data_IF_232794178434
#
_entry.id   IF_232794178434
#
_cell.length_a   1.000
_cell.length_b   1.000
_cell.length_c   1.000
_cell.angle_alpha   90.00
_cell.angle_beta   90.00
_cell.angle_gamma   90.00
#
_symmetry.space_group_name_H-M   'P 1'
#
loop_
_entity.id
_entity.type
_entity.pdbx_description
1 polymer ?
#
# COMPACT_ATOMS: atom_id res chain seq x y z
N UNK A 1 -34.27 -37.05 0.97
CA UNK A 1 -33.11 -37.23 0.30
C UNK A 1 -33.47 -36.55 -1.25
N UNK A 2 -32.22 -36.05 -1.58
CA UNK A 2 -32.86 -35.08 -2.92
C UNK A 2 -33.32 -35.72 -4.51
N UNK A 3 -34.15 -35.55 -4.85
CA UNK A 3 -34.48 -36.39 -6.48
C UNK A 3 -33.08 -36.20 -7.60
N UNK A 4 -33.16 -36.96 -8.50
CA UNK A 4 -32.52 -36.95 -9.48
C UNK A 4 -33.08 -35.66 -10.40
N UNK A 5 -34.02 -35.13 -10.57
CA UNK A 5 -34.39 -33.72 -11.42
C UNK A 5 -33.90 -32.54 -10.28
N UNK A 6 -33.86 -32.54 -9.30
CA UNK A 6 -33.55 -31.96 -8.43
C UNK A 6 -31.75 -31.39 -8.12
N UNK A 7 -31.29 -32.72 -8.34
CA UNK A 7 -29.60 -32.37 -8.25
C UNK A 7 -29.32 -32.02 -9.86
N UNK A 8 -29.76 -32.19 -10.75
CA UNK A 8 -30.07 -31.88 -12.27
C UNK A 8 -30.10 -30.12 -12.30
N UNK A 9 -31.02 -29.71 -11.89
CA UNK A 9 -31.44 -28.26 -11.68
C UNK A 9 -30.26 -27.43 -10.83
N UNK A 10 -29.70 -28.30 -9.66
CA UNK A 10 -28.71 -27.41 -8.84
C UNK A 10 -27.23 -27.40 -9.74
N UNK A 11 -26.89 -28.47 -10.69
CA UNK A 11 -26.02 -28.64 -11.46
C UNK A 11 -25.86 -27.39 -12.32
N UNK A 12 -27.32 -27.61 -13.26
CA UNK A 12 -27.20 -26.38 -14.36
C UNK A 12 -27.63 -25.12 -13.77
N UNK A 13 -28.01 -24.88 -12.84
CA UNK A 13 -27.67 -23.11 -11.73
C UNK A 13 -26.11 -23.69 -11.52
N UNK A 14 -25.43 -23.50 -10.52
CA UNK A 14 -24.04 -23.94 -10.96
C UNK A 14 -23.29 -23.27 -11.83
N UNK A 15 -23.51 -24.23 -12.96
CA UNK A 15 -23.06 -23.94 -14.36
C UNK A 15 -23.22 -22.81 -14.96
N UNK A 16 -24.65 -21.93 -14.52
CA UNK A 16 -25.24 -20.87 -15.43
C UNK A 16 -24.18 -19.80 -14.66
N UNK A 17 -23.85 -19.90 -12.85
CA UNK A 17 -23.08 -18.97 -12.13
C UNK A 17 -21.16 -19.08 -12.89
N UNK A 18 -20.96 -19.92 -12.84
CA UNK A 18 -19.67 -20.32 -13.41
C UNK A 18 -19.64 -19.10 -14.97
N UNK A 19 -20.56 -19.50 -15.95
CA UNK A 19 -20.63 -18.14 -17.07
C UNK A 19 -20.39 -16.99 -16.51
N UNK A 20 -22.01 -16.70 -15.57
CA UNK A 20 -21.86 -15.34 -15.06
C UNK A 20 -20.68 -14.29 -14.46
N UNK A 21 -19.77 -15.21 -13.58
CA UNK A 21 -18.68 -14.63 -13.37
C UNK A 21 -17.54 -14.54 -14.13
N UNK A 22 -17.09 -14.33 -15.01
CA UNK A 22 -16.00 -14.71 -15.86
C UNK A 22 -14.48 -14.33 -15.35
N UNK A 23 -13.87 -15.09 -15.40
CA UNK A 23 -12.18 -15.07 -14.05
C UNK A 23 -11.44 -13.81 -14.85
N UNK A 24 -10.90 -13.63 -13.34
CA UNK A 24 -10.35 -12.63 -13.14
C UNK A 24 -8.23 -13.10 -13.32
N UNK A 25 -7.84 -12.06 -14.44
CA UNK A 25 -6.49 -12.51 -14.03
C UNK A 25 -5.70 -11.50 -12.37
N UNK A 26 -5.82 -12.26 -11.47
CA UNK A 26 -5.22 -11.72 -10.67
C UNK A 26 -4.05 -12.17 -10.55
N UNK A 27 -2.97 -11.55 -9.33
CA UNK A 27 -1.74 -11.55 -9.36
C UNK A 27 -1.55 -12.39 -8.31
N UNK A 28 -0.36 -13.43 -8.37
CA UNK A 28 -1.10 -14.34 -7.16
C UNK A 28 -0.72 -13.85 -5.53
N UNK A 29 -0.19 -12.74 -5.50
CA UNK A 29 -0.39 -12.25 -3.92
C UNK A 29 -1.94 -12.05 -3.83
N UNK A 30 -2.40 -11.32 -4.57
CA UNK A 30 -3.98 -11.15 -4.64
C UNK A 30 -4.97 -12.13 -4.52
N UNK A 31 -4.46 -13.27 -4.98
CA UNK A 31 -5.33 -14.22 -5.32
C UNK A 31 -5.13 -14.97 -3.27
N UNK A 32 -3.83 -15.12 -3.22
CA UNK A 32 -3.47 -15.58 -1.88
C UNK A 32 -3.96 -15.20 -0.69
N UNK A 33 -3.98 -13.28 -1.14
CA UNK A 33 -4.58 -12.46 -0.15
C UNK A 33 -6.26 -12.81 -0.18
N UNK A 34 -6.81 -13.22 -1.22
CA UNK A 34 -8.80 -13.58 -0.71
C UNK A 34 -8.60 -14.90 -0.28
N UNK A 35 -8.12 -15.91 -0.70
CA UNK A 35 -7.93 -17.58 -0.01
C UNK A 35 -7.92 -17.26 1.59
N UNK A 36 -6.59 -16.43 1.76
CA UNK A 36 -6.43 -15.75 3.32
C UNK A 36 -7.68 -15.40 4.28
N UNK A 37 -8.50 -14.39 3.05
CA UNK A 37 -9.28 -13.70 4.03
C UNK A 37 -10.77 -14.39 3.96
N UNK A 38 -10.55 -15.47 3.16
CA UNK A 38 -11.89 -16.15 2.80
C UNK A 38 -11.87 -17.55 3.60
N UNK A 39 -10.72 -17.64 3.80
CA UNK A 39 -10.58 -18.91 4.91
C UNK A 39 -10.59 -18.53 6.19
N UNK A 40 -10.46 -17.25 6.89
CA UNK A 40 -10.48 -16.64 8.14
C UNK A 40 -12.21 -16.59 8.61
N UNK A 41 -12.83 -16.04 7.17
CA UNK A 41 -14.24 -16.06 7.56
C UNK A 41 -15.69 -17.36 7.90
N UNK A 42 -14.70 -18.26 6.98
CA UNK A 42 -15.37 -19.67 7.28
C UNK A 42 -15.09 -20.27 8.34
N UNK A 43 -13.42 -20.25 8.50
CA UNK A 43 -13.43 -20.76 10.11
C UNK A 43 -13.14 -22.42 10.04
N UNK A 44 -13.18 -23.15 11.01
CA UNK A 44 -13.06 -24.73 11.13
C UNK A 44 -14.15 -25.16 10.74
N UNK A 45 -15.47 -24.48 10.67
CA UNK A 45 -16.69 -25.31 10.48
C UNK A 45 -17.39 -25.44 9.66
N UNK A 46 -16.58 -24.83 8.01
CA UNK A 46 -17.52 -25.22 6.79
C UNK A 46 -18.64 -23.73 6.90
N UNK A 47 -18.85 -23.99 5.66
CA UNK A 47 -19.12 -22.89 4.93
C UNK A 47 -20.99 -22.97 4.74
N UNK A 48 -21.16 -22.36 6.47
CA UNK A 48 -22.92 -21.72 6.30
C UNK A 48 -23.17 -20.65 5.23
N UNK A 49 -24.03 -20.56 4.30
CA UNK A 49 -24.42 -18.86 3.90
C UNK A 49 -24.33 -18.27 4.88
N UNK A 50 -25.75 -17.94 5.33
CA UNK A 50 -25.90 -17.08 6.88
C UNK A 50 -24.82 -16.94 7.64
N UNK A 51 -23.87 -17.57 8.23
CA UNK A 51 -23.35 -17.58 8.89
C UNK A 51 -21.73 -16.92 8.22
N UNK A 52 -21.64 -17.07 7.29
CA UNK A 52 -20.57 -16.87 6.42
C UNK A 52 -21.03 -14.98 6.00
N UNK A 53 -22.35 -14.99 5.31
CA UNK A 53 -22.59 -13.49 5.54
C UNK A 53 -22.57 -12.36 6.47
N UNK A 54 -22.95 -12.77 7.93
CA UNK A 54 -22.99 -12.48 8.92
C UNK A 54 -21.07 -11.63 9.19
N UNK A 55 -20.39 -12.97 8.63
CA UNK A 55 -18.67 -12.84 9.26
C UNK A 55 -18.09 -11.93 8.09
N UNK A 56 -18.93 -11.97 6.91
CA UNK A 56 -18.77 -10.52 5.88
C UNK A 56 -18.90 -9.44 6.34
N UNK A 57 -20.57 -9.21 7.12
CA UNK A 57 -20.46 -7.91 7.50
C UNK A 57 -20.18 -7.66 8.83
N UNK A 58 -19.37 -8.34 9.65
CA UNK A 58 -18.58 -8.21 11.06
C UNK A 58 -17.58 -7.08 10.47
N UNK A 59 -17.83 -5.94 10.59
CA UNK A 59 -16.54 -5.04 10.16
C UNK A 59 -17.19 -3.51 10.24
N UNK A 60 -16.68 -2.22 10.60
CA UNK A 60 -17.07 -1.24 10.39
C UNK A 60 -16.22 -0.60 9.12
N UNK A 61 -15.46 -0.99 8.78
CA UNK A 61 -15.02 -0.97 7.48
C UNK A 61 -15.58 -0.59 5.79
N UNK A 62 -15.74 -0.35 5.35
CA UNK A 62 -15.98 -0.28 3.83
C UNK A 62 -15.03 -0.95 2.94
N UNK A 63 -13.92 -0.84 2.89
CA UNK A 63 -12.76 -1.03 2.10
C UNK A 63 -12.74 -2.56 2.91
N UNK A 64 -12.60 -3.20 4.12
CA UNK A 64 -12.69 -4.72 4.22
C UNK A 64 -13.81 -5.06 4.12
N UNK A 65 -15.19 -4.69 4.17
CA UNK A 65 -16.62 -5.30 3.93
C UNK A 65 -16.08 -5.68 1.98
N UNK A 66 -15.86 -4.62 1.50
CA UNK A 66 -15.48 -4.98 -0.06
C UNK A 66 -14.83 -5.80 -0.28
N UNK A 67 -13.44 -5.91 0.32
CA UNK A 67 -12.74 -6.83 0.20
C UNK A 67 -12.83 -8.63 0.60
N UNK A 68 -13.78 -8.33 1.23
CA UNK A 68 -14.29 -9.65 2.22
C UNK A 68 -15.28 -10.39 0.89
N UNK A 69 -16.01 -9.50 0.19
CA UNK A 69 -16.92 -9.81 -1.03
C UNK A 69 -16.00 -10.16 -1.69
N UNK A 70 -15.44 -9.45 -2.32
CA UNK A 70 -14.36 -9.81 -3.35
C UNK A 70 -13.68 -11.24 -3.12
N UNK A 71 -12.99 -11.90 -2.19
CA UNK A 71 -12.55 -12.64 -1.83
C UNK A 71 -13.62 -13.42 -1.89
N UNK A 72 -14.65 -13.98 -1.20
CA UNK A 72 -15.54 -14.94 -1.01
C UNK A 72 -16.34 -15.10 -3.05
N UNK A 73 -16.38 -14.07 -3.61
CA UNK A 73 -17.19 -14.45 -5.20
C UNK A 73 -15.51 -15.00 -5.75
N UNK A 74 -14.06 -14.68 -5.19
CA UNK A 74 -13.24 -15.37 -6.16
C UNK A 74 -13.66 -16.67 -5.72
N UNK A 75 -13.12 -17.07 -4.06
CA UNK A 75 -12.95 -18.43 -3.54
C UNK A 75 -14.29 -19.58 -4.16
N UNK A 76 -15.90 -18.78 -3.97
CA UNK A 76 -16.93 -19.91 -4.59
C UNK A 76 -16.84 -20.09 -5.61
N UNK A 77 -16.41 -19.45 -6.58
CA UNK A 77 -16.18 -19.05 -8.47
C UNK A 77 -15.09 -20.43 -8.35
N UNK A 78 -14.54 -20.71 -7.94
CA UNK A 78 -13.45 -21.62 -7.54
C UNK A 78 -13.73 -22.83 -6.67
N UNK A 79 -14.69 -23.41 -6.05
CA UNK A 79 -15.16 -24.03 -5.56
C UNK A 79 -16.09 -24.54 -6.57
N UNK A 80 -16.85 -23.81 -7.39
CA UNK A 80 -18.11 -24.07 -8.20
C UNK A 80 -17.04 -24.90 -9.49
N UNK A 81 -16.23 -24.91 -9.65
CA UNK A 81 -15.50 -24.93 -10.91
C UNK A 81 -14.59 -26.53 -10.60
N UNK A 82 -14.45 -26.62 -8.96
CA UNK A 82 -13.80 -27.78 -8.89
C UNK A 82 -15.10 -29.16 -8.23
N UNK A 83 -15.65 -28.58 -7.64
CA UNK A 83 -17.23 -29.31 -7.46
C UNK A 83 -18.00 -29.86 -8.65
N UNK A 84 -18.09 -28.48 -9.66
CA UNK A 84 -18.44 -29.21 -11.15
C UNK A 84 -18.04 -30.44 -11.76
N UNK A 85 -16.20 -30.06 -11.61
CA UNK A 85 -15.70 -31.29 -12.29
C UNK A 85 -15.42 -32.42 -11.29
N UNK A 86 -15.56 -32.61 -9.96
CA UNK A 86 -15.76 -34.06 -9.10
C UNK A 86 -17.71 -34.12 -9.94
N UNK A 87 -18.06 -33.71 -9.44
CA UNK A 87 -19.86 -34.44 -9.47
C UNK A 87 -19.46 -34.51 -11.21
N UNK A 88 -18.97 -33.92 -12.81
CA UNK A 88 -19.01 -34.76 -13.72
C UNK A 88 -18.12 -36.28 -13.36
N UNK A 89 -16.71 -36.50 -12.34
CA UNK A 89 -16.06 -37.63 -13.02
C UNK A 89 -17.03 -38.58 -11.90
N UNK A 90 -17.86 -38.33 -11.10
CA UNK A 90 -18.71 -39.35 -9.89
C UNK A 90 -19.64 -39.88 -10.49
N UNK A 91 -20.33 -38.66 -11.61
CA UNK A 91 -21.77 -39.53 -12.61
C UNK A 91 -20.54 -40.14 -13.37
N UNK A 92 -19.91 -39.63 -14.11
CA UNK A 92 -19.21 -41.42 -15.26
C UNK A 92 -18.94 -42.54 -14.39
N UNK A 93 -18.53 -42.35 -13.33
CA UNK A 93 -18.07 -43.30 -12.56
C UNK A 93 -19.39 -44.28 -12.01
N UNK A 94 -20.94 -43.94 -12.07
CA UNK A 94 -21.55 -44.32 -10.91
C UNK A 94 -21.76 -43.93 -10.27
N UNK A 95 -21.06 -43.06 -9.48
CA UNK A 95 -21.16 -43.12 -8.08
C UNK A 95 -21.96 -42.32 -7.10
N UNK A 96 -23.39 -42.28 -7.32
CA UNK A 96 -24.23 -41.72 -6.95
C UNK A 96 -24.35 -41.33 -5.58
N UNK A 97 -23.55 -41.70 -4.57
CA UNK A 97 -23.46 -40.96 -3.13
C UNK A 97 -22.53 -39.87 -3.14
N UNK A 98 -20.86 -40.04 -4.02
CA UNK A 98 -20.43 -38.84 -4.19
C UNK A 98 -21.09 -37.66 -5.24
N UNK A 99 -22.09 -38.12 -6.38
CA UNK A 99 -23.20 -36.98 -6.87
C UNK A 99 -23.79 -36.21 -6.01
N UNK A 100 -24.11 -36.83 -5.09
CA UNK A 100 -25.05 -36.38 -3.69
C UNK A 100 -24.89 -35.05 -3.21
N UNK A 101 -23.55 -35.63 -3.00
CA UNK A 101 -22.32 -34.66 -1.66
C UNK A 101 -22.17 -33.62 -2.63
N UNK A 102 -21.43 -33.31 -3.97
CA UNK A 102 -21.17 -32.34 -4.60
C UNK A 102 -22.37 -31.62 -5.26
N UNK A 103 -23.19 -32.26 -5.21
CA UNK A 103 -25.06 -31.43 -5.72
C UNK A 103 -24.79 -30.48 -4.25
N UNK A 104 -25.02 -31.07 -2.84
CA UNK A 104 -25.54 -30.45 -1.95
C UNK A 104 -23.87 -29.43 -1.64
N UNK A 105 -23.30 -29.94 -2.21
CA UNK A 105 -21.68 -28.56 -1.87
C UNK A 105 -22.01 -27.72 -2.76
N UNK A 106 -22.29 -27.72 -4.01
CA UNK A 106 -22.97 -26.84 -5.15
C UNK A 106 -24.34 -25.92 -4.65
N UNK A 107 -25.19 -26.46 -4.40
CA UNK A 107 -26.35 -25.53 -3.12
C UNK A 107 -25.79 -24.84 -2.48
N UNK A 108 -24.96 -25.35 -1.43
CA UNK A 108 -24.72 -24.32 -0.35
C UNK A 108 -23.53 -23.19 -0.91
N UNK A 109 -22.79 -23.20 -2.30
CA UNK A 109 -22.17 -22.46 -2.53
C UNK A 109 -22.84 -21.19 -3.78
N UNK A 110 -24.21 -21.83 -4.25
CA UNK A 110 -25.04 -21.07 -5.03
C UNK A 110 -25.83 -20.45 -3.87
N UNK A 111 -25.92 -20.87 -2.88
CA UNK A 111 -26.60 -19.87 -1.64
C UNK A 111 -25.62 -18.47 -1.43
N UNK A 112 -24.52 -18.44 -1.19
CA UNK A 112 -23.78 -17.89 -0.68
C UNK A 112 -23.60 -16.70 -1.78
N UNK A 113 -23.66 -16.76 -3.16
CA UNK A 113 -23.35 -16.43 -3.96
C UNK A 113 -24.74 -15.34 -4.21
N UNK A 114 -26.22 -16.03 -4.25
CA UNK A 114 -27.50 -15.29 -4.38
C UNK A 114 -27.77 -14.25 -3.40
N UNK A 115 -27.11 -14.59 -1.79
CA UNK A 115 -27.24 -13.40 -0.59
C UNK A 115 -26.34 -12.30 -1.13
N UNK A 116 -25.06 -12.44 -1.44
CA UNK A 116 -24.18 -11.48 -2.05
C UNK A 116 -24.40 -10.92 -2.95
N UNK A 117 -25.28 -11.23 -4.11
CA UNK A 117 -26.34 -10.48 -5.46
C UNK A 117 -27.46 -10.24 -4.78
N UNK A 118 -28.06 -10.49 -4.28
CA UNK A 118 -29.31 -9.60 -3.48
C UNK A 118 -28.78 -8.06 -2.62
N UNK A 119 -27.09 -8.62 -2.45
CA UNK A 119 -27.15 -7.01 -1.70
C UNK A 119 -25.78 -6.30 -2.89
N UNK A 120 -26.32 -6.49 -3.88
CA UNK A 120 -25.26 -6.21 -5.03
C UNK A 120 -25.22 -4.25 -4.98
N UNK A 121 -24.14 -3.91 -5.36
CA UNK A 121 -24.84 -2.57 -5.18
C UNK A 121 -24.92 -1.67 -3.91
N UNK A 122 -25.48 -2.27 -2.62
CA UNK A 122 -25.51 -1.82 -1.74
C UNK A 122 -24.37 -2.13 -1.10
N UNK A 123 -24.07 -1.15 0.78
CA UNK A 123 -22.96 -1.65 1.61
C UNK A 123 -24.17 -1.70 2.63
N UNK A 124 -24.58 -2.83 3.01
CA UNK A 124 -25.32 -3.09 4.29
C UNK A 124 -24.91 -2.47 5.35
N UNK A 125 -23.48 -1.62 5.84
CA UNK A 125 -23.14 -1.39 6.87
C UNK A 125 -23.83 -0.16 7.22
N UNK A 126 -24.00 -0.19 8.37
CA UNK A 126 -24.99 1.60 8.77
C UNK A 126 -24.02 1.97 9.68
N UNK A 127 -22.87 1.88 10.65
CA UNK A 127 -21.91 2.29 11.32
C UNK A 127 -20.31 2.23 11.10
N UNK A 128 -20.59 3.17 9.73
CA UNK A 128 -19.22 2.88 8.66
C UNK A 128 -17.97 3.45 9.57
N UNK A 129 -16.85 3.21 9.67
CA UNK A 129 -15.89 4.23 10.18
C UNK A 129 -14.48 4.09 9.26
N UNK A 130 -14.97 5.83 8.92
CA UNK A 130 -13.53 6.16 7.99
C UNK A 130 -12.28 5.87 9.00
N UNK A 131 -11.33 4.99 7.68
CA UNK A 131 -9.99 5.00 8.28
C UNK A 131 -9.33 5.79 8.40
N UNK A 132 -8.76 6.35 9.90
CA UNK A 132 -7.57 7.51 9.65
C UNK A 132 -6.43 6.97 9.12
N UNK A 133 -6.09 8.28 8.49
CA UNK A 133 -4.55 7.62 7.43
C UNK A 133 -3.79 8.70 8.42
N UNK A 134 -2.45 8.14 8.24
CA UNK A 134 -0.86 8.46 9.18
C UNK A 134 -0.64 9.86 9.10
N UNK A 135 -1.79 10.21 7.54
CA UNK A 135 -1.25 11.44 7.76
C UNK A 135 -1.62 12.32 8.89
N UNK A 136 -3.21 12.18 9.39
CA UNK A 136 -3.73 12.62 10.59
C UNK A 136 -3.20 12.70 12.16
N UNK A 137 -2.15 11.70 11.86
CA UNK A 137 -1.18 11.61 13.05
C UNK A 137 -0.20 12.64 13.28
N UNK A 138 0.43 13.12 12.56
CA UNK A 138 1.36 14.06 12.23
C UNK A 138 1.22 15.03 12.75
N UNK A 139 0.22 15.45 12.83
CA UNK A 139 -0.13 16.88 14.27
C UNK A 139 0.13 16.88 15.48
N UNK A 140 -0.11 15.85 16.06
CA UNK A 140 -0.02 15.40 17.53
C UNK A 140 1.80 14.83 17.80
N UNK A 141 2.54 15.18 16.69
CA UNK A 141 4.26 14.95 17.22
C UNK A 141 4.56 16.23 17.04
N UNK A 142 5.45 16.60 17.96
CA UNK A 142 6.32 17.70 18.43
C UNK A 142 6.66 18.15 16.96
N UNK A 143 7.59 19.39 16.46
CA UNK A 143 7.95 20.04 15.45
C UNK A 143 9.41 19.39 14.96
N UNK A 144 10.43 19.25 15.87
CA UNK A 144 11.52 18.55 15.75
C UNK A 144 11.50 17.12 16.14
N UNK A 145 10.28 16.67 16.03
CA UNK A 145 10.13 15.26 15.97
C UNK A 145 10.83 13.85 15.27
N UNK A 146 11.72 14.68 14.06
CA UNK A 146 12.37 13.60 12.97
C UNK A 146 14.07 13.98 13.91
N UNK A 147 14.22 15.33 14.24
CA UNK A 147 15.21 15.05 14.91
C UNK A 147 15.77 13.86 16.26
N UNK A 148 14.31 14.60 17.20
CA UNK A 148 14.86 13.39 18.54
C UNK A 148 14.63 12.09 17.80
N UNK A 149 13.79 11.41 17.07
CA UNK A 149 14.12 10.00 16.41
C UNK A 149 15.77 9.65 15.95
N UNK A 150 15.91 10.61 14.98
CA UNK A 150 17.36 10.57 14.84
C UNK A 150 18.61 10.29 15.94
N UNK A 151 18.42 11.26 17.04
CA UNK A 151 19.34 11.16 17.39
C UNK A 151 18.97 10.16 18.64
N UNK A 152 17.73 9.63 18.45
CA UNK A 152 17.02 8.84 18.81
C UNK A 152 18.03 6.63 18.59
N UNK A 153 18.06 6.97 17.10
CA UNK A 153 18.66 6.55 16.34
C UNK A 153 19.75 6.11 16.33
N UNK A 154 20.89 7.49 16.65
CA UNK A 154 22.00 7.44 15.94
C UNK A 154 23.22 6.49 16.68
N UNK A 155 24.05 6.09 16.00
CA UNK A 155 24.90 4.92 16.00
C UNK A 155 24.11 3.50 16.02
N UNK A 156 23.19 3.52 15.96
CA UNK A 156 22.33 2.08 15.62
C UNK A 156 22.55 1.90 14.17
N UNK A 157 22.09 -0.09 13.82
CA UNK A 157 22.01 -0.44 12.65
C UNK A 157 20.88 0.23 11.97
N UNK A 158 20.10 0.83 12.15
CA UNK A 158 19.03 1.18 11.39
C UNK A 158 18.90 2.95 11.63
N UNK A 159 20.13 3.83 11.56
CA UNK A 159 20.75 5.37 11.59
C UNK A 159 20.44 5.41 9.99
N UNK A 160 21.27 4.76 9.53
CA UNK A 160 21.18 4.95 7.99
C UNK A 160 19.49 5.01 7.66
N UNK A 161 18.83 3.64 7.59
CA UNK A 161 17.53 3.20 7.14
C UNK A 161 16.39 4.83 7.75
N UNK A 162 17.13 4.99 9.06
CA UNK A 162 16.05 6.28 9.13
C UNK A 162 16.01 7.38 8.45
N UNK A 163 17.77 8.22 8.33
CA UNK A 163 18.16 8.55 7.73
C UNK A 163 17.33 8.82 5.64
N UNK A 164 17.80 7.62 5.79
CA UNK A 164 17.16 7.80 3.71
C UNK A 164 15.83 7.47 3.47
N UNK A 165 15.03 7.07 4.88
CA UNK A 165 13.33 7.32 4.57
C UNK A 165 13.23 8.51 5.21
N UNK A 166 13.52 8.86 5.96
CA UNK A 166 13.19 10.33 6.43
C UNK A 166 13.40 11.80 5.10
N UNK A 167 14.24 11.05 4.49
CA UNK A 167 14.77 12.57 3.22
C UNK A 167 13.79 12.41 2.21
N UNK A 168 14.11 11.05 1.47
CA UNK A 168 13.59 10.26 0.27
C UNK A 168 11.86 9.97 0.69
N UNK A 169 11.36 9.89 2.05
CA UNK A 169 10.10 9.38 1.95
C UNK A 169 9.85 7.86 1.09
N UNK A 170 11.13 6.65 1.34
CA UNK A 170 10.91 5.84 -0.01
C UNK A 170 10.05 4.84 1.52
N UNK A 171 9.64 3.71 0.39
CA UNK A 171 8.58 2.86 1.25
C UNK A 171 9.58 2.18 1.69
N UNK A 172 9.20 1.19 3.02
CA UNK A 172 9.80 0.07 3.92
C UNK A 172 10.40 -0.72 2.61
N UNK A 173 9.57 -1.23 1.90
CA UNK A 173 9.83 -2.49 0.94
C UNK A 173 10.81 -1.86 -0.40
N UNK A 174 11.04 -0.62 -0.53
CA UNK A 174 12.28 -0.60 -1.20
C UNK A 174 13.43 -0.18 -0.35
N UNK A 175 13.68 0.08 0.86
CA UNK A 175 15.01 -0.02 1.59
C UNK A 175 15.24 -1.99 1.63
N UNK A 176 14.55 -2.52 1.84
CA UNK A 176 14.26 -3.92 1.62
C UNK A 176 15.27 -4.80 0.58
N UNK A 177 15.20 -3.64 -0.25
CA UNK A 177 15.88 -4.26 -2.12
C UNK A 177 16.98 -3.24 -2.18
N UNK A 178 17.20 -2.28 -1.18
CA UNK A 178 18.69 -1.15 -1.55
C UNK A 178 18.06 0.33 -1.32
N UNK A 179 18.62 0.90 -1.07
CA UNK A 179 18.62 2.19 -2.15
C UNK A 179 19.97 2.97 -2.09
N UNK A 180 20.46 3.12 -3.10
CA UNK A 180 21.61 3.93 -3.64
C UNK A 180 21.70 5.51 -2.21
N UNK A 181 22.95 5.82 -1.73
CA UNK A 181 23.10 6.98 -1.56
C UNK A 181 24.34 7.48 -1.96
N UNK A 182 24.61 8.49 -2.82
CA UNK A 182 25.32 9.26 -3.48
C UNK A 182 25.74 10.37 -3.31
N UNK A 183 27.26 10.77 -2.67
CA UNK A 183 27.57 11.65 -1.93
C UNK A 183 28.25 12.33 -3.01
N UNK A 184 28.15 13.46 -3.98
CA UNK A 184 29.23 14.35 -4.75
C UNK A 184 29.77 15.63 -4.21
N UNK A 185 31.41 15.37 -3.09
CA UNK A 185 32.01 16.08 -2.26
C UNK A 185 32.08 17.76 -3.26
N UNK A 186 32.60 17.60 -4.31
CA UNK A 186 33.00 18.68 -5.36
C UNK A 186 31.52 19.79 -5.28
N UNK A 187 30.38 19.29 -5.05
CA UNK A 187 29.31 20.05 -5.46
C UNK A 187 28.03 19.82 -4.05
N UNK A 188 28.84 19.18 -3.03
CA UNK A 188 28.10 19.30 -1.89
C UNK A 188 26.41 18.16 -1.88
N UNK A 189 26.71 17.45 -2.91
CA UNK A 189 24.99 17.06 -3.92
C UNK A 189 25.02 15.62 -3.12
N UNK A 190 23.61 15.50 -2.71
CA UNK A 190 23.06 14.46 -2.12
C UNK A 190 22.12 14.13 -3.20
N UNK A 191 22.42 12.61 -3.65
CA UNK A 191 21.45 11.89 -4.46
C UNK A 191 21.04 10.67 -4.18
N UNK A 192 19.54 10.38 -3.52
CA UNK A 192 19.04 9.19 -3.16
C UNK A 192 18.71 8.46 -4.54
N UNK A 193 19.07 7.20 -4.75
CA UNK A 193 19.02 6.78 -6.33
C UNK A 193 17.86 5.76 -5.43
N UNK A 194 16.62 5.38 -5.86
CA UNK A 194 15.50 3.98 -5.83
C UNK A 194 15.44 3.14 -7.01
N UNK A 195 16.66 2.37 -7.44
CA UNK A 195 16.55 1.37 -8.69
C UNK A 195 15.73 0.41 -8.55
N UNK A 196 15.21 -0.42 -7.40
CA UNK A 196 14.12 -1.33 -7.33
C UNK A 196 12.52 -0.70 -6.23
N UNK A 197 11.65 -0.03 -7.39
CA UNK A 197 10.36 0.77 -6.81
C UNK A 197 9.41 -0.74 -6.46
N UNK A 198 8.79 -0.47 -5.15
CA UNK A 198 7.78 -1.79 -5.30
C UNK A 198 6.48 -1.14 -5.73
N UNK A 199 5.67 -1.77 -5.85
CA UNK A 199 4.07 -2.29 -6.57
C UNK A 199 4.16 -1.21 -7.84
N UNK A 200 5.31 -1.45 -8.81
CA UNK A 200 5.47 -1.56 -9.92
C UNK A 200 5.07 -2.99 -10.36
N UNK A 201 4.20 -2.24 -11.94
CA UNK A 201 3.68 -3.23 -13.08
C UNK A 201 3.45 -2.80 -14.29
N UNK A 202 3.73 -3.24 -15.31
CA UNK A 202 3.96 -2.22 -16.43
C UNK A 202 3.38 -1.46 -17.12
N UNK A 203 2.25 -0.88 -15.89
CA UNK A 203 1.43 0.24 -16.78
C UNK A 203 1.21 1.35 -14.93
N UNK A 204 2.33 0.72 -13.78
CA UNK A 204 1.54 1.77 -12.78
C UNK A 204 2.99 1.71 -11.76
N UNK A 205 3.35 2.67 -10.85
CA UNK A 205 4.89 2.70 -10.37
C UNK A 205 5.97 2.89 -11.00
N UNK A 206 6.80 3.41 -10.27
CA UNK A 206 8.16 3.81 -10.82
C UNK A 206 8.93 2.87 -10.36
N UNK A 207 9.58 1.94 -11.70
CA UNK A 207 10.81 1.31 -12.06
C UNK A 207 11.75 2.30 -10.97
N UNK A 208 12.30 2.88 -11.59
CA UNK A 208 13.03 3.64 -10.73
C UNK A 208 13.04 5.22 -10.70
N UNK A 209 13.69 5.79 -9.57
CA UNK A 209 13.67 7.20 -9.22
C UNK A 209 14.99 7.79 -8.16
N UNK A 210 15.50 8.88 -8.53
CA UNK A 210 16.41 9.93 -7.63
C UNK A 210 15.96 11.34 -7.16
N UNK A 211 16.18 11.31 -6.37
CA UNK A 211 15.87 12.66 -5.75
C UNK A 211 17.31 13.47 -5.19
N UNK A 212 17.54 14.19 -5.38
CA UNK A 212 18.85 15.22 -5.09
C UNK A 212 18.92 16.47 -4.38
N UNK A 213 19.40 16.66 -3.54
CA UNK A 213 19.30 17.56 -2.20
C UNK A 213 21.03 18.29 -2.49
N UNK A 214 20.44 19.74 -2.09
CA UNK A 214 21.90 20.58 -1.38
C UNK A 214 22.38 19.73 -0.13
N UNK A 215 23.59 19.46 0.53
CA UNK A 215 23.93 18.55 1.42
C UNK A 215 23.85 19.50 2.53
N UNK A 216 23.35 20.93 2.49
CA UNK A 216 22.95 22.23 3.79
C UNK A 216 21.82 22.19 3.85
N UNK A 217 21.18 22.07 3.19
CA UNK A 217 19.89 22.89 3.07
C UNK A 217 19.10 22.28 4.26
N UNK A 218 19.23 21.09 4.90
CA UNK A 218 18.55 20.09 5.99
C UNK A 218 19.49 19.47 6.80
N UNK A 219 19.40 19.80 8.02
CA UNK A 219 19.96 19.11 9.07
C UNK A 219 20.24 17.43 8.92
N UNK A 220 19.08 16.60 8.47
CA UNK A 220 18.99 15.37 8.29
C UNK A 220 19.61 14.74 6.93
N UNK A 221 19.18 15.60 5.65
CA UNK A 221 19.99 15.47 4.44
C UNK A 221 21.53 16.19 4.98
N UNK A 222 22.25 16.61 5.83
CA UNK A 222 23.43 16.54 6.13
C UNK A 222 23.84 15.71 6.96
N UNK A 223 23.19 14.99 7.91
CA UNK A 223 23.72 13.98 8.48
C UNK A 223 23.71 12.47 7.60
N UNK A 224 22.71 12.19 6.97
CA UNK A 224 23.15 11.68 5.91
C UNK A 224 24.27 11.63 4.95
N UNK A 225 24.43 12.73 4.42
CA UNK A 225 25.99 13.35 3.68
C UNK A 225 26.97 12.83 4.55
N UNK A 226 26.72 13.22 5.51
CA UNK A 226 28.12 12.57 6.54
C UNK A 226 28.71 11.80 6.90
N UNK A 227 27.48 10.50 7.02
CA UNK A 227 27.32 9.48 7.80
C UNK A 227 28.31 8.95 6.28
N UNK A 228 27.75 9.16 4.88
CA UNK A 228 28.14 8.45 3.70
C UNK A 228 28.95 8.97 2.91
N UNK A 229 29.72 10.07 3.35
CA UNK A 229 31.29 10.47 2.58
C UNK A 229 32.54 10.39 3.20
N UNK A 230 32.14 9.89 4.42
CA UNK A 230 33.48 9.57 4.77
C UNK A 230 33.69 7.88 5.19
N UNK A 231 33.12 7.33 4.11
CA UNK A 231 32.93 5.75 3.99
C UNK A 231 34.18 5.29 3.15
N UNK A 232 34.92 6.33 2.17
CA UNK A 232 35.98 5.90 0.99
C UNK A 232 37.18 7.14 1.04
N UNK A 233 37.96 7.33 1.71
CA UNK A 233 38.54 8.34 1.73
C UNK A 233 39.70 8.60 0.11
N UNK A 234 39.62 9.95 -0.28
CA UNK A 234 39.65 10.19 -1.94
C UNK A 234 39.23 9.87 -3.04
N UNK A 235 38.23 9.44 -2.79
CA UNK A 235 36.71 9.62 -4.04
C UNK A 235 36.21 10.81 -4.13
N UNK A 236 35.99 11.31 -5.21
CA UNK A 236 35.09 12.83 -5.21
C UNK A 236 33.79 12.53 -5.54
N UNK A 237 33.43 11.14 -5.17
CA UNK A 237 32.03 10.63 -5.35
C UNK A 237 32.03 9.03 -4.84
N UNK A 238 31.45 9.26 -3.75
CA UNK A 238 31.06 8.21 -2.59
C UNK A 238 29.55 7.42 -3.30
N UNK A 239 29.69 6.43 -3.48
CA UNK A 239 28.02 5.50 -3.44
C UNK A 239 27.99 4.47 -2.20
N UNK A 240 27.23 4.82 -1.55
CA UNK A 240 27.08 3.50 -0.20
C UNK A 240 25.40 3.24 -0.60
N UNK A 241 25.42 1.63 -0.38
CA UNK A 241 23.78 1.12 -0.63
C UNK A 241 23.26 1.03 0.94
N UNK A 242 21.97 1.43 1.12
CA UNK A 242 21.62 1.42 2.70
C UNK A 242 20.38 0.34 2.15
N UNK A 243 19.89 -1.01 3.06
CA UNK A 243 19.33 -1.64 2.73
C UNK A 243 18.86 -2.25 4.72
N UNK A 244 17.73 -2.85 4.80
CA UNK A 244 17.04 -3.06 5.80
C UNK A 244 17.04 -5.13 5.29
N UNK A 245 16.93 -5.53 6.41
CA UNK A 245 17.00 -6.99 5.98
C UNK A 245 15.50 -7.35 5.80
N UNK A 246 14.91 -6.99 6.84
CA UNK A 246 13.15 -7.08 6.53
C UNK A 246 12.56 -6.00 7.39
N UNK A 247 11.80 -5.69 6.36
CA UNK A 247 10.49 -4.59 6.68
C UNK A 247 9.93 -4.61 7.88
N UNK A 248 9.79 -5.73 8.42
CA UNK A 248 8.87 -6.33 9.56
C UNK A 248 10.08 -5.53 10.91
N UNK A 249 11.07 -5.95 10.80
CA UNK A 249 11.83 -5.26 12.08
C UNK A 249 12.28 -4.20 12.16
N UNK A 250 12.96 -3.79 10.85
CA UNK A 250 12.44 -2.47 10.37
C UNK A 250 11.59 -1.47 11.41
N UNK A 251 10.50 -1.65 10.90
CA UNK A 251 9.17 -0.73 11.59
C UNK A 251 9.01 -1.10 13.20
N UNK A 252 9.74 -2.29 13.64
CA UNK A 252 8.97 -2.76 15.14
C UNK A 252 10.18 -1.33 15.53
N UNK A 253 11.57 -1.34 14.89
CA UNK A 253 12.77 -0.68 15.88
C UNK A 253 12.32 0.91 15.87
N UNK A 254 11.48 1.29 14.69
CA UNK A 254 10.88 2.68 14.42
C UNK A 254 10.07 2.57 15.48
N UNK A 255 8.71 1.80 15.56
CA UNK A 255 7.99 2.17 16.32
C UNK A 255 8.37 2.16 18.07
N UNK A 256 9.22 1.41 18.08
CA UNK A 256 9.89 0.70 19.66
C UNK A 256 11.09 2.57 20.06
N UNK A 257 11.73 3.03 18.94
CA UNK A 257 12.12 4.44 19.41
C UNK A 257 10.92 5.69 19.27
N UNK A 258 9.80 5.46 18.49
CA UNK A 258 9.09 6.55 18.81
C UNK A 258 8.01 6.30 19.84
N UNK A 259 8.25 5.22 20.52
CA UNK A 259 7.15 4.69 21.75
C UNK A 259 8.24 4.73 23.57
N UNK A 260 9.53 5.01 23.07
CA UNK A 260 10.17 5.74 24.01
C UNK A 260 10.42 7.14 24.51
N UNK A 261 10.20 7.65 23.12
CA UNK A 261 10.39 9.27 23.32
C UNK A 261 9.00 9.75 23.14
N UNK A 262 7.54 9.44 22.96
CA UNK A 262 6.39 9.76 23.35
C UNK A 262 5.07 8.20 23.69
N UNK A 263 5.28 7.81 24.99
CA UNK A 263 5.07 6.70 25.77
C UNK A 263 3.20 7.50 25.53
N UNK A 264 2.94 8.54 25.42
CA UNK A 264 1.74 8.45 25.72
C UNK A 264 1.04 8.72 24.42
N UNK A 265 1.77 8.80 23.19
CA UNK A 265 0.34 8.43 21.70
C UNK A 265 -0.06 7.61 21.60
N UNK A 266 -1.17 7.71 21.26
CA UNK A 266 -2.64 6.96 20.40
C UNK A 266 -2.41 5.91 19.65
N UNK A 267 -0.89 6.23 18.82
CA UNK A 267 -0.60 5.65 17.82
C UNK A 267 1.16 5.40 18.01
N UNK A 268 1.73 4.70 17.14
CA UNK A 268 2.94 4.53 16.85
C UNK A 268 3.43 4.62 15.58
N UNK A 269 4.15 5.47 15.89
CA UNK A 269 5.21 5.65 14.64
C UNK A 269 6.16 4.94 14.39
N UNK A 270 5.89 5.15 12.74
CA UNK A 270 5.92 4.06 11.41
C UNK A 270 6.83 4.92 9.99
N UNK A 271 7.30 3.64 9.49
CA UNK A 271 7.57 4.59 8.12
C UNK A 271 6.94 5.58 7.22
N UNK A 272 5.29 5.14 7.59
CA UNK A 272 4.58 6.02 6.50
C UNK A 272 4.53 7.52 6.84
N UNK A 273 4.61 7.78 8.42
CA UNK A 273 4.82 8.95 9.05
C UNK A 273 5.78 9.93 8.34
N UNK A 274 6.99 9.01 8.31
CA UNK A 274 8.09 9.70 7.42
C UNK A 274 8.03 10.19 5.93
N UNK A 275 7.05 9.30 5.37
CA UNK A 275 7.09 9.50 3.84
C UNK A 275 5.67 10.81 3.88
N UNK A 276 5.06 10.75 4.75
CA UNK A 276 3.93 11.65 4.73
C UNK A 276 4.72 12.92 4.97
N UNK A 277 5.66 13.30 5.82
CA UNK A 277 6.59 14.52 6.26
C UNK A 277 7.31 14.55 4.87
N UNK A 278 8.09 14.11 4.35
CA UNK A 278 8.69 14.07 3.13
C UNK A 278 7.91 14.72 2.42
N UNK A 279 6.60 14.02 1.64
CA UNK A 279 5.68 14.55 1.00
C UNK A 279 4.97 16.29 1.03
N UNK A 280 4.67 15.98 2.32
CA UNK A 280 4.41 17.48 3.27
C UNK A 280 5.57 18.96 2.70
N UNK A 281 6.56 18.38 3.42
CA UNK A 281 7.90 19.13 3.41
C UNK A 281 8.08 19.84 1.24
N UNK A 282 8.01 18.95 0.50
CA UNK A 282 7.87 19.31 -0.99
C UNK A 282 6.80 19.57 -1.86
N UNK A 283 5.81 19.58 -0.66
CA UNK A 283 4.47 20.74 -1.12
C UNK A 283 4.96 22.17 -0.97
N UNK A 284 5.23 22.18 0.51
CA UNK A 284 5.44 23.60 1.24
C UNK A 284 6.81 23.84 0.19
N UNK A 285 7.77 23.49 -0.18
CA UNK A 285 8.85 23.77 -1.27
C UNK A 285 8.55 24.50 -2.42
N UNK A 286 7.27 24.47 -2.55
CA UNK A 286 6.38 24.10 -4.09
C UNK A 286 6.57 23.93 -5.21
N UNK A 287 7.01 22.50 -4.58
CA UNK A 287 6.99 20.99 -6.01
C UNK A 287 6.32 21.29 -6.75
N UNK A 288 5.95 20.96 -8.15
CA UNK A 288 4.70 20.63 -8.69
C UNK A 288 4.29 19.38 -8.43
N UNK A 289 3.00 18.99 -8.50
CA UNK A 289 2.15 17.49 -8.07
C UNK A 289 2.83 16.47 -9.06
N UNK A 290 3.34 16.70 -9.99
CA UNK A 290 4.28 15.77 -10.80
C UNK A 290 5.38 15.52 -10.57
N UNK A 291 6.32 16.50 -9.52
CA UNK A 291 7.42 16.02 -9.58
C UNK A 291 7.29 15.37 -7.56
N UNK A 292 6.12 15.76 -6.92
CA UNK A 292 6.00 15.02 -5.57
C UNK A 292 5.47 13.74 -6.11
N UNK A 293 4.55 13.23 -7.37
CA UNK A 293 4.34 12.17 -7.57
C UNK A 293 5.52 10.74 -8.23
N UNK A 294 6.33 11.38 -8.87
CA UNK A 294 7.90 10.94 -9.54
C UNK A 294 8.36 10.58 -8.11
N UNK A 295 8.77 11.31 -7.12
CA UNK A 295 9.21 11.39 -6.11
C UNK A 295 8.90 10.58 -4.83
N UNK A 296 7.76 10.40 -4.53
CA UNK A 296 6.88 8.92 -4.19
C UNK A 296 6.77 7.99 -4.97
N UNK A 297 7.04 7.99 -6.19
CA UNK A 297 7.35 6.71 -7.26
C UNK A 297 5.91 6.00 -7.59
N UNK A 298 4.86 7.01 -8.22
CA UNK A 298 3.92 6.94 -8.44
C UNK A 298 4.17 7.13 -10.39
N UNK A 299 2.90 6.73 -10.88
CA UNK A 299 2.87 7.49 -12.35
C UNK A 299 1.65 8.14 -12.29
N UNK A 300 0.95 8.91 -11.67
CA UNK A 300 -0.47 9.39 -11.54
C UNK A 300 -0.52 10.31 -10.45
N UNK A 301 -0.76 11.42 -10.55
CA UNK A 301 -0.80 12.75 -9.79
C UNK A 301 -1.92 12.60 -8.46
N UNK A 302 -2.98 11.68 -9.06
CA UNK A 302 -4.36 11.38 -7.89
C UNK A 302 -3.99 10.99 -6.99
N UNK A 303 -2.54 9.95 -6.85
CA UNK A 303 -2.36 9.21 -5.72
C UNK A 303 -1.18 9.99 -4.64
N UNK A 304 -0.50 10.87 -5.76
CA UNK A 304 0.24 12.05 -4.24
C UNK A 304 -0.57 12.58 -3.48
N UNK A 305 -1.64 13.09 -3.71
CA UNK A 305 -2.85 13.50 -3.01
C UNK A 305 -3.04 13.11 -1.40
N UNK A 306 -3.27 12.04 -1.63
CA UNK A 306 -3.31 11.03 -0.29
C UNK A 306 -2.05 11.17 0.69
N UNK A 307 -0.79 11.61 0.31
CA UNK A 307 0.30 11.88 0.99
C UNK A 307 0.31 13.38 1.37
N UNK A 308 0.69 13.79 2.85
CA UNK A 308 0.96 15.01 2.67
C UNK A 308 -0.24 15.28 2.81
N UNK A 309 -0.05 17.56 3.77
CA UNK A 309 -0.79 18.12 3.88
C UNK A 309 0.39 19.59 4.11
N UNK A 310 0.04 20.53 3.51
CA UNK A 310 1.10 21.79 3.59
C UNK A 310 0.77 22.35 5.14
N UNK A 311 0.11 22.11 5.81
CA UNK A 311 -0.38 22.82 6.96
C UNK A 311 0.20 21.75 7.85
N UNK A 312 0.59 20.67 8.02
CA UNK A 312 0.85 19.36 9.25
C UNK A 312 2.11 19.23 8.95
N UNK A 313 3.31 19.90 8.42
CA UNK A 313 4.67 19.74 8.94
C UNK A 313 5.58 21.26 9.90
N UNK A 314 4.63 21.05 11.07
CA UNK A 314 5.10 22.12 12.01
C UNK A 314 7.00 21.45 12.19
N UNK A 315 7.58 22.84 12.16
CA UNK A 315 9.06 22.17 12.42
C UNK A 315 10.48 22.57 11.19
N UNK A 316 11.26 23.01 11.56
CA UNK A 316 12.25 23.95 11.35
C UNK A 316 12.93 22.97 10.00
N UNK A 317 12.90 24.16 8.72
CA UNK A 317 13.69 23.85 7.74
C UNK A 317 13.01 22.15 6.75
N UNK A 318 11.98 22.66 6.28
CA UNK A 318 11.21 21.60 5.24
C UNK A 318 12.00 21.10 4.02
N UNK A 319 12.15 19.66 3.74
CA UNK A 319 13.53 19.14 2.78
C UNK A 319 12.67 19.87 1.71
N UNK A 320 13.69 20.56 0.50
CA UNK A 320 13.20 21.36 -0.80
C UNK A 320 14.46 20.58 -1.79
N UNK A 321 14.24 19.61 -2.78
CA UNK A 321 14.86 18.89 -3.17
C UNK A 321 15.57 19.86 -4.65
N UNK A 322 16.25 19.66 -5.05
CA UNK A 322 17.02 20.60 -6.28
C UNK A 322 16.71 20.25 -7.42
N UNK A 323 16.18 18.82 -7.40
CA UNK A 323 16.28 18.00 -8.67
C UNK A 323 15.33 16.26 -8.11
N UNK A 324 14.59 16.04 -9.23
CA UNK A 324 13.77 14.69 -9.33
C UNK A 324 13.90 14.25 -10.59
N UNK A 325 13.88 12.58 -10.88
CA UNK A 325 14.30 11.85 -12.09
C UNK A 325 13.48 10.79 -11.98
N UNK A 326 12.82 10.76 -12.60
CA UNK A 326 12.07 9.01 -12.37
C UNK A 326 11.71 8.60 -14.10
N UNK A 327 11.62 7.25 -14.01
CA UNK A 327 11.42 6.55 -15.08
C UNK A 327 10.52 6.97 -16.14
N UNK A 328 9.52 7.02 -15.53
CA UNK A 328 7.85 7.29 -16.08
C UNK A 328 7.09 8.23 -16.16
N UNK A 329 6.98 8.81 -16.74
CA UNK A 329 6.26 9.94 -17.07
C UNK A 329 4.92 10.05 -15.97
N UNK A 330 4.54 11.42 -15.46
CA UNK A 330 3.59 11.07 -14.71
C UNK A 330 2.36 11.60 -15.40
N UNK A 331 1.39 10.76 -15.42
CA UNK A 331 -0.54 11.12 -15.98
C UNK A 331 -0.85 12.40 -15.26
N UNK A 332 -1.30 13.17 -15.96
CA UNK A 332 -2.52 14.39 -15.14
C UNK A 332 -3.77 13.88 -15.04
N UNK A 333 -4.40 13.14 -13.84
CA UNK A 333 -5.76 12.76 -13.74
C UNK A 333 -7.03 13.48 -13.08
N UNK A 334 -6.17 14.81 -12.55
CA UNK A 334 -6.94 15.56 -11.39
C UNK A 334 -7.36 16.55 -12.85
N UNK A 335 -8.70 16.85 -12.45
CA UNK A 335 -9.13 18.47 -13.08
C UNK A 335 -8.21 19.16 -12.76
N UNK A 336 -7.83 20.16 -13.48
CA UNK A 336 -7.46 21.54 -12.52
C UNK A 336 -8.36 22.27 -11.41
N UNK A 337 -7.52 22.33 -10.89
CA UNK A 337 -8.24 23.31 -9.01
C UNK A 337 -8.63 24.39 -10.10
N UNK A 338 -9.34 25.19 -9.91
CA UNK A 338 -10.06 26.53 -10.56
C UNK A 338 -8.97 27.63 -9.71
N UNK A 339 -8.73 27.93 -11.09
CA UNK A 339 -7.26 28.80 -10.19
C UNK A 339 -7.23 29.20 -9.13
N UNK A 340 -6.00 29.48 -8.57
CA UNK A 340 -4.92 30.18 -7.63
C UNK A 340 -4.54 31.16 -9.20
N UNK A 341 -5.06 32.43 -9.84
CA UNK A 341 -4.59 33.46 -10.62
C UNK A 341 -3.59 34.04 -9.51
N UNK A 342 -2.00 33.38 -10.25
CA UNK A 342 -1.03 34.31 -9.79
C UNK A 342 -0.91 35.48 -10.69
N UNK A 343 -1.26 36.77 -10.68
CA UNK A 343 -1.09 37.81 -11.00
C UNK A 343 0.00 38.09 -11.09
N UNK A 344 1.23 37.96 -12.07
CA UNK A 344 2.42 38.71 -12.59
C UNK A 344 2.21 40.02 -12.58
N UNK A 345 2.08 40.92 -12.03
CA UNK A 345 2.76 42.11 -12.07
C UNK A 345 4.02 42.60 -12.29
N UNK A 346 3.88 42.50 -14.34
CA UNK A 346 5.19 43.37 -14.62
C UNK A 346 4.88 44.92 -14.28
N UNK A 347 6.01 45.28 -13.17
CA UNK A 347 6.24 46.39 -13.09
C UNK A 347 7.15 47.06 -14.21
N UNK A 348 7.04 47.64 -14.96
CA UNK A 348 8.31 48.19 -15.83
C UNK A 348 7.59 49.48 -16.66
N UNK A 349 8.11 50.78 -15.92
CA UNK A 349 8.02 51.82 -16.55
C UNK A 349 6.94 52.84 -16.34
#
# INVERSE_FOLDING_TARGET
>A
MKTQEEIFEIVKTARQRVKELPPKKLTQSTDHGYVCEYNRMVGKEGVNPEKLWSAICATQSKSTYRRRVAATIHCCRTQLQETLRGQDAAQRTGDMNAVRHHAAVLEEVVGILNIIDGHKGLCPLENTVRRKSKRSDLKYLPSNWRDQLHIQLEGSKYELAYLVQAVSGCRPGELEKGVKVICSKENDLLTIRIDNGVKVTDQKGQPWREITYRADQNPLVRALFDTCKNVVSGTERTETVVYVEKTTNWRAALSSAGQKLWSKLRFRVCPYHLRNTAASDWKRAGLHEEEISAALGHCVNKTSSNYGQLQIGQGSGGLCPSNIKAARTVLQTRSPTPGRIHTHNHNAW
#
